data_IF_212429022927
#
_entry.id   IF_212429022927
#
_cell.length_a   1.000
_cell.length_b   1.000
_cell.length_c   1.000
_cell.angle_alpha   90.00
_cell.angle_beta   90.00
_cell.angle_gamma   90.00
#
_symmetry.space_group_name_H-M   'P 1'
#
loop_
_entity.id
_entity.type
_entity.pdbx_description
1 polymer ?
#
# COMPACT_ATOMS: atom_id res chain seq x y z
N UNK A 1 -13.26 -10.41 17.16
CA UNK A 1 -13.52 -10.69 16.05
C UNK A 1 -14.49 -11.36 16.26
N UNK A 2 -15.59 -11.39 15.07
CA UNK A 2 -17.13 -11.56 15.13
C UNK A 2 -17.60 -12.84 14.34
N UNK A 3 -15.92 -13.52 14.24
CA UNK A 3 -16.28 -14.79 13.39
C UNK A 3 -16.05 -16.53 13.50
N UNK A 4 -15.82 -17.07 13.13
CA UNK A 4 -15.62 -18.53 14.07
C UNK A 4 -14.11 -18.67 13.94
N UNK A 5 -13.75 -19.32 15.03
CA UNK A 5 -12.39 -19.77 15.21
C UNK A 5 -11.66 -20.36 13.75
N UNK A 6 -12.37 -20.90 13.20
CA UNK A 6 -11.66 -22.02 12.04
C UNK A 6 -11.81 -20.85 11.03
N UNK A 7 -12.39 -20.01 10.59
CA UNK A 7 -12.02 -18.33 10.09
C UNK A 7 -10.95 -17.77 10.21
N UNK A 8 -10.58 -17.82 11.31
CA UNK A 8 -9.56 -17.27 12.00
C UNK A 8 -8.23 -17.40 11.81
N UNK A 9 -8.39 -18.85 12.54
CA UNK A 9 -7.07 -20.05 11.99
C UNK A 9 -7.16 -20.03 10.88
N UNK A 10 -8.10 -20.20 9.34
CA UNK A 10 -7.24 -20.85 7.84
C UNK A 10 -6.76 -18.64 7.72
N UNK A 11 -6.88 -17.69 8.40
CA UNK A 11 -6.58 -16.88 7.78
C UNK A 11 -5.23 -16.42 8.53
N UNK A 12 -4.72 -17.18 9.94
CA UNK A 12 -3.63 -16.86 10.39
C UNK A 12 -2.38 -17.63 10.22
N UNK A 13 -2.45 -18.91 9.47
CA UNK A 13 -1.92 -20.63 9.86
C UNK A 13 -2.14 -21.19 7.84
N UNK A 14 -0.70 -20.80 7.16
CA UNK A 14 -0.68 -21.57 5.79
C UNK A 14 -1.47 -22.71 5.90
N UNK A 15 -1.96 -23.54 4.98
CA UNK A 15 -1.92 -24.82 4.99
C UNK A 15 -0.91 -25.76 5.03
N UNK A 16 -1.35 -26.94 6.06
CA UNK A 16 -0.11 -27.69 6.30
C UNK A 16 0.31 -28.66 5.13
N UNK A 17 1.97 -28.80 5.52
CA UNK A 17 3.02 -29.78 4.20
C UNK A 17 3.54 -30.68 5.32
N UNK A 18 3.55 -31.66 5.81
CA UNK A 18 3.95 -32.67 6.20
C UNK A 18 5.38 -32.89 5.94
N UNK A 19 5.71 -32.42 4.49
CA UNK A 19 7.06 -33.09 3.84
C UNK A 19 8.14 -31.65 4.51
N UNK A 20 7.78 -30.46 4.98
CA UNK A 20 7.97 -29.19 5.24
C UNK A 20 8.70 -29.44 7.04
N UNK A 21 7.76 -30.05 7.86
CA UNK A 21 8.34 -30.19 9.21
C UNK A 21 9.30 -31.12 9.53
N UNK A 22 9.63 -32.19 8.80
CA UNK A 22 10.71 -32.82 8.62
C UNK A 22 12.17 -32.19 8.15
N UNK A 23 11.88 -31.25 7.63
CA UNK A 23 13.11 -30.23 6.74
C UNK A 23 14.23 -29.28 8.03
N UNK A 24 13.29 -29.00 8.99
CA UNK A 24 13.15 -27.44 10.16
C UNK A 24 13.88 -28.29 11.12
N UNK A 25 13.99 -29.64 11.42
CA UNK A 25 13.97 -30.50 12.78
C UNK A 25 16.12 -29.87 12.62
N UNK A 26 17.02 -29.47 11.26
CA UNK A 26 18.07 -29.80 10.92
C UNK A 26 19.25 -28.64 10.75
N UNK A 27 18.39 -27.31 10.72
CA UNK A 27 19.10 -26.18 10.68
C UNK A 27 18.84 -25.33 11.54
N UNK A 28 19.39 -25.02 12.81
CA UNK A 28 19.21 -23.93 13.53
C UNK A 28 20.84 -23.04 13.88
N UNK A 29 21.19 -22.45 12.52
CA UNK A 29 22.21 -21.27 12.63
C UNK A 29 21.48 -20.42 12.95
N UNK A 30 21.88 -19.55 13.68
CA UNK A 30 21.48 -18.22 13.74
C UNK A 30 22.98 -17.07 13.92
N UNK A 31 22.80 -16.59 12.18
CA UNK A 31 23.60 -15.53 12.11
C UNK A 31 23.23 -14.24 12.73
N UNK A 32 24.29 -13.56 13.84
CA UNK A 32 24.15 -12.34 14.27
C UNK A 32 23.99 -11.50 13.30
N UNK A 33 23.19 -10.61 12.99
CA UNK A 33 23.38 -8.97 12.55
C UNK A 33 24.38 -8.14 12.55
N UNK A 34 25.25 -8.02 11.66
CA UNK A 34 26.27 -7.12 11.72
C UNK A 34 25.84 -5.64 12.53
N UNK A 35 26.52 -4.61 12.74
CA UNK A 35 26.36 -3.62 13.56
C UNK A 35 26.00 -3.08 12.44
N UNK A 36 25.16 -1.90 12.36
CA UNK A 36 24.54 -0.77 10.79
C UNK A 36 24.71 -0.02 11.54
N UNK A 37 24.80 1.24 11.32
CA UNK A 37 24.70 3.07 11.40
C UNK A 37 24.09 3.47 10.30
N UNK A 38 23.44 4.94 9.90
CA UNK A 38 22.83 5.00 9.03
C UNK A 38 23.17 7.09 9.28
N UNK A 39 24.24 7.97 9.03
CA UNK A 39 24.04 9.09 9.40
C UNK A 39 23.06 9.78 9.07
N UNK A 40 22.66 9.03 7.50
CA UNK A 40 21.83 10.58 6.70
C UNK A 40 20.51 10.33 7.78
N UNK A 41 20.12 9.26 8.58
CA UNK A 41 19.10 8.87 9.07
C UNK A 41 18.94 9.43 10.43
N UNK A 42 20.19 9.77 10.93
CA UNK A 42 20.49 10.34 12.12
C UNK A 42 20.54 12.04 12.12
N UNK A 43 20.56 12.23 10.72
CA UNK A 43 20.52 13.71 10.44
C UNK A 43 19.32 14.14 10.60
N UNK A 44 18.29 13.05 9.96
CA UNK A 44 16.84 13.50 9.42
C UNK A 44 15.86 13.22 10.43
N UNK A 45 15.88 12.22 11.54
CA UNK A 45 15.07 11.95 12.38
C UNK A 45 15.77 12.81 13.87
N UNK A 46 16.88 13.12 13.87
CA UNK A 46 17.60 13.66 14.91
C UNK A 46 18.45 12.30 16.16
N UNK A 47 19.04 12.97 17.03
CA UNK A 47 20.15 11.85 17.81
C UNK A 47 19.14 11.32 18.93
N UNK A 48 17.81 11.96 19.01
CA UNK A 48 17.29 11.23 20.06
C UNK A 48 16.67 10.11 19.51
N UNK A 49 15.39 10.23 18.21
CA UNK A 49 14.95 9.34 17.75
C UNK A 49 15.42 7.93 17.18
N UNK A 50 16.83 8.11 16.78
CA UNK A 50 17.81 7.37 16.60
C UNK A 50 18.33 6.44 17.43
N UNK A 51 19.02 6.65 18.76
CA UNK A 51 18.58 6.67 20.15
C UNK A 51 17.51 5.75 20.17
N UNK A 52 16.40 6.03 20.37
CA UNK A 52 15.06 5.37 21.00
C UNK A 52 14.85 4.57 19.75
N UNK A 53 15.65 4.17 18.83
CA UNK A 53 15.13 3.10 17.63
C UNK A 53 16.29 1.69 18.09
N UNK A 54 17.49 2.24 18.43
CA UNK A 54 18.60 1.60 19.11
C UNK A 54 18.55 0.78 20.48
N UNK A 55 17.52 1.36 21.17
CA UNK A 55 17.17 0.76 22.52
C UNK A 55 15.78 0.14 22.32
N UNK A 56 16.27 -0.74 23.68
CA UNK A 56 15.37 -2.06 24.03
C UNK A 56 13.98 -1.66 24.51
N UNK A 57 13.92 -0.20 24.43
CA UNK A 57 12.17 0.43 24.89
C UNK A 57 11.10 0.36 24.24
N UNK A 58 10.39 0.13 24.44
CA UNK A 58 9.51 -0.24 23.78
C UNK A 58 8.47 0.80 22.90
N UNK A 59 8.24 1.13 22.01
CA UNK A 59 7.99 1.86 21.12
C UNK A 59 6.38 2.02 20.29
N UNK A 60 5.95 3.14 20.89
CA UNK A 60 4.64 3.30 20.13
C UNK A 60 4.34 4.70 18.76
N UNK A 61 5.00 4.70 17.68
CA UNK A 61 5.44 5.54 17.21
C UNK A 61 4.45 5.48 15.97
N UNK A 62 3.83 6.87 15.54
CA UNK A 62 2.73 7.37 14.20
C UNK A 62 4.12 8.14 13.33
N UNK A 63 4.60 7.11 12.20
CA UNK A 63 5.78 8.60 11.79
C UNK A 63 4.96 8.48 10.52
N UNK A 64 4.90 10.11 10.16
CA UNK A 64 4.70 10.66 8.84
C UNK A 64 5.78 10.55 7.87
N UNK A 65 5.56 9.82 6.58
CA UNK A 65 6.95 10.26 5.84
C UNK A 65 7.40 11.75 5.26
N UNK A 66 8.01 11.75 5.35
CA UNK A 66 9.40 13.18 4.93
C UNK A 66 8.77 13.27 3.48
N UNK A 67 7.87 14.25 2.92
CA UNK A 67 7.49 13.67 1.36
C UNK A 67 8.73 13.95 0.35
N UNK A 68 9.76 14.75 0.47
CA UNK A 68 10.62 14.71 -0.20
C UNK A 68 11.75 13.55 -0.18
N UNK A 69 11.39 12.65 1.00
CA UNK A 69 12.33 11.78 1.19
C UNK A 69 11.96 10.23 -0.38
N UNK A 70 12.41 9.31 -0.20
CA UNK A 70 12.49 8.61 -0.90
C UNK A 70 11.95 7.59 0.09
N UNK A 71 10.46 6.74 0.29
CA UNK A 71 9.79 6.25 1.20
C UNK A 71 10.70 5.10 1.36
N UNK A 72 11.22 3.94 0.22
CA UNK A 72 11.87 2.80 0.53
C UNK A 72 12.72 2.86 1.35
N UNK A 73 13.85 4.43 0.30
CA UNK A 73 14.88 4.35 1.86
C UNK A 73 14.64 4.33 3.41
N UNK A 74 14.11 5.25 3.70
CA UNK A 74 13.55 5.88 4.66
C UNK A 74 12.87 4.63 5.73
N UNK A 75 11.83 3.74 5.15
CA UNK A 75 11.96 2.04 5.31
C UNK A 75 12.69 1.27 5.76
N UNK A 76 13.87 1.11 4.81
CA UNK A 76 14.81 0.10 4.85
C UNK A 76 15.70 0.57 6.19
N UNK A 77 16.02 1.95 6.46
CA UNK A 77 16.84 2.06 6.93
C UNK A 77 16.23 2.43 8.59
N UNK A 78 15.21 2.52 9.09
CA UNK A 78 14.65 2.01 10.43
C UNK A 78 14.16 0.49 10.12
N UNK A 79 14.38 -0.29 9.39
CA UNK A 79 14.34 -1.45 9.89
C UNK A 79 15.22 -2.07 9.85
N UNK A 80 16.38 -1.67 9.50
CA UNK A 80 18.21 -2.13 9.62
C UNK A 80 18.50 -1.70 10.86
N UNK A 81 18.05 -0.43 11.36
CA UNK A 81 18.35 0.06 12.67
C UNK A 81 18.10 -0.78 13.90
N UNK A 82 16.45 -1.01 13.78
CA UNK A 82 15.71 -1.68 14.32
C UNK A 82 15.88 -2.90 14.87
N UNK A 83 16.33 -3.38 13.74
CA UNK A 83 16.28 -5.09 13.79
C UNK A 83 18.22 -5.24 14.84
N UNK A 84 18.62 -4.62 14.70
CA UNK A 84 19.30 -4.63 15.67
C UNK A 84 19.37 -5.09 17.40
N UNK A 85 18.49 -4.50 17.07
CA UNK A 85 17.64 -4.35 19.11
C UNK A 85 16.66 -4.86 18.67
N UNK A 86 15.36 -5.60 18.16
CA UNK A 86 14.46 -6.98 17.92
C UNK A 86 14.09 -7.04 16.85
N UNK A 87 13.90 -8.55 16.74
CA UNK A 87 13.15 -8.61 15.45
C UNK A 87 11.60 -7.73 15.11
N UNK A 88 11.90 -7.82 13.85
CA UNK A 88 11.26 -7.26 12.69
C UNK A 88 10.01 -8.34 12.30
N UNK A 89 8.87 -7.79 12.05
CA UNK A 89 7.31 -8.29 11.50
C UNK A 89 7.13 -6.64 10.98
N UNK A 90 7.17 -6.91 9.30
CA UNK A 90 7.29 -5.49 8.22
C UNK A 90 6.00 -6.12 7.60
N UNK A 91 4.69 -5.03 7.71
CA UNK A 91 3.83 -5.70 6.94
C UNK A 91 3.35 -4.63 6.15
N UNK A 92 3.48 -4.55 4.84
CA UNK A 92 2.47 -3.89 3.68
C UNK A 92 1.83 -4.11 2.61
N UNK A 93 1.16 -3.20 2.04
CA UNK A 93 0.39 -3.09 1.63
C UNK A 93 -0.28 -4.59 0.71
N UNK A 94 1.05 -4.90 -0.42
CA UNK A 94 0.64 -5.34 -1.62
C UNK A 94 2.17 -6.04 -1.77
N UNK A 95 1.82 -7.21 -2.91
CA UNK A 95 2.89 -8.28 -2.98
C UNK A 95 4.11 -7.29 -3.56
N UNK A 96 3.88 -6.78 -4.50
CA UNK A 96 4.64 -6.02 -4.99
C UNK A 96 5.62 -4.89 -3.95
N UNK A 97 5.53 -4.56 -2.91
CA UNK A 97 6.04 -3.69 -2.06
C UNK A 97 7.05 -5.22 -1.60
N UNK A 98 6.34 -6.01 -0.85
CA UNK A 98 7.42 -7.32 -0.80
C UNK A 98 8.61 -7.43 -1.43
N UNK A 99 8.43 -7.67 -3.04
CA UNK A 99 9.25 -8.03 -3.82
C UNK A 99 10.50 -7.09 -3.84
N UNK A 100 9.81 -5.58 -4.45
CA UNK A 100 10.96 -4.41 -4.25
C UNK A 100 11.80 -4.45 -2.90
N UNK A 101 11.00 -4.67 -1.67
CA UNK A 101 11.52 -4.44 -0.55
C UNK A 101 12.89 -5.17 0.03
N UNK A 102 12.34 -6.91 -0.18
CA UNK A 102 13.16 -7.95 -0.10
C UNK A 102 14.54 -8.07 -0.46
N UNK A 103 14.29 -7.36 -2.09
CA UNK A 103 15.37 -7.48 -2.90
C UNK A 103 16.50 -6.61 -2.19
N UNK A 104 16.51 -5.57 -1.53
CA UNK A 104 17.32 -4.94 -0.82
C UNK A 104 17.30 -4.91 0.24
N UNK A 105 16.61 -5.97 0.90
CA UNK A 105 16.81 -6.49 2.70
C UNK A 105 17.64 -7.55 2.87
N UNK A 106 17.14 -8.84 1.19
CA UNK A 106 18.24 -9.92 1.50
C UNK A 106 19.60 -9.43 1.65
N UNK A 107 20.20 -8.43 0.63
CA UNK A 107 21.51 -7.98 1.01
C UNK A 107 22.08 -7.82 2.38
N UNK A 108 21.27 -7.54 3.17
CA UNK A 108 21.60 -7.59 4.32
C UNK A 108 21.46 -8.29 5.15
N UNK A 109 20.28 -8.85 5.55
CA UNK A 109 19.79 -9.61 5.93
C UNK A 109 19.88 -11.34 5.81
N UNK A 110 20.17 -11.72 4.44
CA UNK A 110 20.51 -13.46 3.79
C UNK A 110 19.34 -14.21 4.63
N UNK A 111 19.83 -15.27 5.21
CA UNK A 111 18.45 -16.26 5.64
C UNK A 111 17.88 -15.68 6.39
N UNK A 112 18.36 -14.51 8.15
CA UNK A 112 17.56 -13.80 8.37
C UNK A 112 16.23 -13.05 7.64
N UNK A 113 15.89 -12.99 6.57
CA UNK A 113 14.84 -12.62 6.12
C UNK A 113 14.20 -13.27 5.51
N UNK A 114 12.50 -13.49 6.29
CA UNK A 114 11.77 -14.56 5.80
C UNK A 114 10.33 -13.59 5.43
N UNK A 115 10.14 -14.11 3.93
CA UNK A 115 8.93 -13.35 3.47
C UNK A 115 7.50 -14.23 3.44
N UNK A 116 6.28 -13.78 4.02
CA UNK A 116 5.24 -14.44 4.03
C UNK A 116 4.58 -13.69 2.73
N UNK A 117 4.18 -14.37 1.50
CA UNK A 117 3.62 -13.53 0.79
C UNK A 117 2.56 -14.28 -0.47
N UNK A 118 1.74 -14.13 -0.91
CA UNK A 118 0.65 -15.11 -1.47
C UNK A 118 1.20 -15.49 -2.66
N UNK A 119 2.23 -14.90 -3.30
CA UNK A 119 2.94 -15.47 -4.46
C UNK A 119 3.57 -16.22 -4.41
N UNK A 120 4.65 -17.07 -2.84
CA UNK A 120 4.78 -18.07 -2.62
C UNK A 120 3.78 -19.42 -2.81
N UNK A 121 5.08 -20.36 -3.38
CA UNK A 121 4.01 -21.81 -3.06
C UNK A 121 3.14 -22.25 -1.92
N UNK A 122 2.98 -23.38 -1.92
CA UNK A 122 1.71 -23.50 -1.24
C UNK A 122 3.34 -23.87 -0.15
N UNK A 123 4.26 -24.98 -0.24
CA UNK A 123 5.22 -25.69 0.22
C UNK A 123 5.93 -24.50 0.67
N UNK A 124 6.67 -23.58 0.12
CA UNK A 124 7.21 -22.68 0.66
C UNK A 124 6.87 -21.61 1.67
N UNK A 125 5.60 -21.21 1.37
CA UNK A 125 5.02 -20.53 2.35
C UNK A 125 4.51 -21.01 3.75
N UNK A 126 4.50 -22.30 3.86
CA UNK A 126 4.40 -23.11 4.94
C UNK A 126 5.64 -23.45 5.76
N UNK A 127 7.04 -23.99 4.68
CA UNK A 127 8.07 -23.79 5.19
C UNK A 127 8.99 -22.31 5.61
N UNK A 128 8.51 -21.43 5.35
CA UNK A 128 8.20 -19.81 5.76
C UNK A 128 7.92 -19.66 7.35
N UNK A 129 6.75 -19.80 7.31
CA UNK A 129 6.00 -20.12 8.26
C UNK A 129 6.63 -20.82 9.94
N UNK A 130 7.10 -22.20 9.53
CA UNK A 130 7.74 -22.67 10.62
C UNK A 130 8.96 -22.29 10.55
N UNK A 131 9.47 -21.64 9.91
CA UNK A 131 10.99 -20.70 10.18
C UNK A 131 10.78 -19.90 11.10
N UNK A 132 9.25 -18.71 11.05
CA UNK A 132 9.18 -17.99 11.76
C UNK A 132 8.96 -18.52 13.53
N UNK A 133 8.30 -19.38 13.36
CA UNK A 133 7.98 -20.16 14.67
C UNK A 133 9.50 -20.62 15.52
N UNK A 134 9.82 -21.36 14.60
CA UNK A 134 10.83 -22.55 15.15
C UNK A 134 12.56 -21.16 15.29
N UNK A 135 12.87 -20.56 14.79
CA UNK A 135 14.38 -19.92 13.83
C UNK A 135 14.27 -18.83 14.48
N UNK A 136 13.33 -17.92 15.02
CA UNK A 136 12.97 -16.53 14.97
C UNK A 136 14.24 -15.98 14.10
N UNK A 137 13.97 -15.82 12.60
CA UNK A 137 14.47 -14.51 11.86
C UNK A 137 14.48 -13.14 12.24
N UNK A 138 15.73 -12.06 11.82
CA UNK A 138 15.52 -10.79 12.27
C UNK A 138 14.53 -10.33 11.80
N UNK A 139 14.24 -10.72 10.28
CA UNK A 139 13.27 -9.75 9.74
C UNK A 139 12.18 -10.42 9.30
N UNK A 140 10.55 -10.58 9.08
CA UNK A 140 9.39 -11.11 8.41
C UNK A 140 8.76 -10.00 7.73
N UNK A 141 9.05 -10.28 6.29
CA UNK A 141 8.19 -9.46 5.69
C UNK A 141 7.06 -9.72 5.19
N UNK A 142 5.79 -9.69 5.18
CA UNK A 142 4.37 -9.80 4.56
C UNK A 142 3.46 -8.98 4.36
N UNK A 143 2.60 -9.12 3.35
CA UNK A 143 0.99 -9.04 3.54
C UNK A 143 0.50 -8.81 4.90
N UNK A 144 -1.26 -8.32 4.67
CA UNK A 144 -1.83 -8.26 6.09
C UNK A 144 -1.71 -9.45 6.75
N UNK A 145 -1.69 -10.63 5.77
CA UNK A 145 -1.97 -12.66 6.46
C UNK A 145 -0.58 -12.36 7.73
N UNK A 146 0.36 -11.53 7.57
CA UNK A 146 1.75 -12.22 8.36
C UNK A 146 1.18 -11.43 9.80
N UNK A 147 0.28 -10.45 10.00
CA UNK A 147 0.08 -9.77 11.45
C UNK A 147 -0.25 -10.73 12.17
N UNK A 148 -0.11 -12.54 12.02
CA UNK A 148 -0.27 -13.58 13.02
C UNK A 148 0.79 -14.16 13.20
N UNK A 149 1.83 -13.62 12.24
CA UNK A 149 3.01 -14.83 12.53
C UNK A 149 3.82 -14.76 13.58
N UNK A 150 3.95 -15.66 14.05
CA UNK A 150 4.75 -16.00 15.40
C UNK A 150 6.14 -15.21 15.86
N UNK A 151 6.20 -14.37 16.72
CA UNK A 151 7.15 -13.36 17.02
C UNK A 151 7.62 -13.71 18.29
N UNK A 152 9.15 -13.41 18.40
CA UNK A 152 9.84 -12.51 19.96
C UNK A 152 9.27 -11.97 20.76
N UNK A 153 9.45 -12.39 21.84
CA UNK A 153 9.16 -10.89 22.99
C UNK A 153 10.03 -9.99 22.56
N UNK A 154 8.95 -8.70 22.90
CA UNK A 154 9.51 -7.18 22.46
C UNK A 154 9.73 -7.38 21.10
N UNK A 155 9.68 -7.79 19.83
CA UNK A 155 9.53 -7.85 18.86
C UNK A 155 8.93 -6.47 18.11
N UNK A 156 9.55 -5.91 16.92
CA UNK A 156 8.36 -4.90 16.76
C UNK A 156 8.04 -5.18 14.81
N UNK A 157 6.69 -4.40 15.17
CA UNK A 157 5.55 -4.45 14.37
C UNK A 157 5.58 -3.10 13.46
N UNK A 158 5.74 -2.59 12.07
CA UNK A 158 6.15 -2.12 11.37
C UNK A 158 5.20 -2.08 10.02
N UNK A 159 3.92 -1.31 10.32
CA UNK A 159 2.65 -1.27 9.23
C UNK A 159 3.33 0.22 8.27
N UNK A 160 3.43 -0.20 6.94
CA UNK A 160 3.39 0.65 6.10
C UNK A 160 2.35 1.08 5.66
N UNK A 161 1.82 2.18 5.28
CA UNK A 161 0.46 2.80 4.68
C UNK A 161 -0.86 2.23 5.14
N UNK A 162 -1.05 2.33 6.64
CA UNK A 162 -2.25 1.95 7.49
C UNK A 162 -3.39 2.49 6.69
N UNK A 163 -3.12 3.40 5.96
CA UNK A 163 -4.69 4.13 5.17
C UNK A 163 -4.95 2.91 4.09
N UNK A 164 -3.83 2.07 3.67
CA UNK A 164 -3.93 1.46 2.23
C UNK A 164 -5.29 0.05 2.65
N UNK A 165 -6.25 -0.02 1.59
CA UNK A 165 -7.34 -0.55 1.79
C UNK A 165 -7.26 -2.03 2.04
N UNK A 166 -5.88 -2.71 0.84
CA UNK A 166 -5.08 -4.14 1.19
C UNK A 166 -4.72 -4.52 2.15
N UNK A 167 -4.77 -3.55 3.74
CA UNK A 167 -4.68 -4.07 5.17
C UNK A 167 -6.00 -4.57 5.35
N UNK A 168 -6.89 -4.62 4.96
CA UNK A 168 -8.11 -4.97 5.14
C UNK A 168 -9.02 -6.54 4.37
N UNK A 169 -8.91 -7.02 5.24
CA UNK A 169 -9.41 -8.83 4.14
C UNK A 169 -11.00 -8.79 4.66
N UNK A 170 -11.25 -9.05 3.08
CA UNK A 170 -13.07 -9.00 3.17
C UNK A 170 -13.52 -10.48 3.22
N UNK A 171 -12.98 -11.23 3.31
CA UNK A 171 -13.70 -12.34 3.78
C UNK A 171 -13.69 -12.69 5.10
N UNK A 172 -14.87 -13.18 5.19
CA UNK A 172 -15.02 -13.50 6.84
C UNK A 172 -14.26 -14.04 7.67
N UNK A 173 -13.90 -13.90 9.06
CA UNK A 173 -14.50 -12.44 9.71
C UNK A 173 -14.42 -11.29 9.62
N UNK A 174 -14.07 -10.66 8.59
CA UNK A 174 -13.73 -9.51 8.26
C UNK A 174 -12.28 -9.17 9.34
N UNK A 175 -11.28 -8.61 8.52
CA UNK A 175 -10.68 -7.30 10.04
C UNK A 175 -9.54 -6.81 8.88
N UNK A 176 -8.75 -5.81 9.49
CA UNK A 176 -7.83 -5.01 9.37
C UNK A 176 -6.38 -5.37 10.11
N UNK A 177 -5.42 -5.30 9.12
CA UNK A 177 -3.92 -5.71 9.66
C UNK A 177 -3.88 -4.84 10.93
N UNK A 178 -3.89 -3.63 10.93
CA UNK A 178 -3.75 -2.11 11.75
C UNK A 178 -4.44 -2.78 13.39
N UNK A 179 -5.18 -3.24 13.10
CA UNK A 179 -6.36 -3.22 13.76
C UNK A 179 -5.87 -4.64 14.90
N UNK A 180 -5.29 -5.99 14.20
CA UNK A 180 -4.75 -6.93 14.96
C UNK A 180 -3.55 -6.39 15.37
N UNK A 181 -2.39 -6.06 14.65
CA UNK A 181 -0.95 -5.20 15.44
C UNK A 181 -1.52 -4.29 16.37
N UNK A 182 -2.17 -3.64 16.59
CA UNK A 182 -2.90 -3.37 18.00
C UNK A 182 -2.90 -3.64 19.19
N UNK A 183 -3.56 -4.97 18.87
CA UNK A 183 -3.92 -5.95 19.97
C UNK A 183 -2.61 -6.49 20.52
N UNK A 184 -1.41 -6.57 19.81
CA UNK A 184 0.22 -6.74 19.96
C UNK A 184 0.56 -6.38 20.58
N UNK A 185 0.27 -5.03 21.19
CA UNK A 185 0.60 -4.20 22.06
C UNK A 185 1.54 -4.53 23.21
N UNK A 186 0.67 -5.93 24.49
CA UNK A 186 1.30 -6.23 25.41
C UNK A 186 2.74 -6.90 25.02
N UNK A 187 3.19 -7.54 24.11
CA UNK A 187 4.49 -8.07 23.85
C UNK A 187 5.29 -7.14 22.71
N UNK A 188 4.62 -6.16 22.12
CA UNK A 188 5.64 -5.56 20.74
C UNK A 188 5.32 -4.12 20.93
N UNK A 189 6.68 -3.81 20.31
CA UNK A 189 7.25 -2.13 19.75
C UNK A 189 5.58 -2.10 18.42
N UNK A 190 5.08 -1.21 18.16
CA UNK A 190 4.79 -0.78 17.27
C UNK A 190 4.78 0.73 16.53
N UNK A 191 4.86 0.40 15.17
CA UNK A 191 5.54 1.46 14.07
C UNK A 191 4.55 1.34 13.18
N UNK A 192 3.78 2.76 12.82
CA UNK A 192 3.22 2.97 11.74
C UNK A 192 3.68 3.97 10.88
N UNK A 193 4.18 3.54 9.61
CA UNK A 193 5.01 4.37 8.76
C UNK A 193 3.84 5.14 7.58
N UNK A 194 3.63 5.80 7.31
CA UNK A 194 2.54 6.00 6.63
C UNK A 194 2.20 7.67 6.06
N UNK A 195 2.26 8.07 4.47
CA UNK A 195 2.40 9.86 4.29
C UNK A 195 1.09 10.51 5.00
N UNK A 196 0.20 9.81 5.22
CA UNK A 196 -1.36 10.07 5.58
C UNK A 196 -1.72 9.13 6.51
N UNK A 197 -1.97 9.03 8.03
CA UNK A 197 -2.28 8.00 8.91
C UNK A 197 -4.31 7.64 8.88
N UNK A 198 -4.92 6.16 8.77
CA UNK A 198 -6.21 6.08 9.17
C UNK A 198 -6.46 6.69 10.39
N UNK A 199 -7.89 7.31 10.36
CA UNK A 199 -8.61 7.85 11.47
C UNK A 199 -8.34 7.61 13.00
N UNK A 200 -8.01 6.14 12.80
CA UNK A 200 -8.10 4.95 14.17
C UNK A 200 -6.65 5.71 14.38
N UNK A 201 -5.96 5.58 13.74
CA UNK A 201 -3.74 5.79 13.98
C UNK A 201 -3.62 7.54 14.52
N UNK A 202 -4.85 8.60 13.45
CA UNK A 202 -4.71 9.56 13.85
C UNK A 202 -5.21 9.94 15.08
N UNK A 203 -6.33 8.99 15.59
CA UNK A 203 -6.99 9.50 17.01
C UNK A 203 -5.67 8.55 18.07
N UNK A 204 -5.25 7.99 17.90
CA UNK A 204 -4.39 7.28 18.77
C UNK A 204 -3.45 7.86 19.16
N UNK A 205 -2.53 9.19 17.96
CA UNK A 205 -2.16 10.07 17.97
C UNK A 205 -2.22 11.53 18.94
N UNK A 206 -3.38 11.40 18.15
CA UNK A 206 -4.34 12.53 19.27
C UNK A 206 -4.38 12.62 20.80
N UNK A 207 -5.06 11.06 21.45
CA UNK A 207 -4.62 10.88 22.10
C UNK A 207 -3.28 10.36 22.96
N UNK A 208 -2.48 10.46 22.91
CA UNK A 208 -0.75 10.30 23.06
C UNK A 208 -0.89 9.21 22.93
N UNK A 209 -1.58 7.98 22.69
CA UNK A 209 -1.33 6.75 23.07
C UNK A 209 -0.15 6.48 21.93
N UNK A 210 -0.17 6.77 20.94
CA UNK A 210 1.32 6.76 20.50
C UNK A 210 1.81 7.95 19.60
N UNK A 211 2.76 7.93 19.89
CA UNK A 211 3.91 9.25 19.93
C UNK A 211 4.01 9.52 17.98
N UNK A 212 3.36 11.22 17.85
CA UNK A 212 3.68 11.42 16.38
C UNK A 212 4.98 11.96 16.36
N UNK A 213 5.88 10.79 15.10
CA UNK A 213 6.97 11.88 14.71
C UNK A 213 6.82 12.10 13.32
N UNK A 214 7.40 13.58 13.20
CA UNK A 214 6.86 14.12 12.39
C UNK A 214 8.54 15.16 11.69
N UNK A 215 8.83 14.53 10.52
CA UNK A 215 10.14 14.85 9.95
C UNK A 215 9.94 15.89 9.12
N UNK A 216 10.65 17.05 9.19
CA UNK A 216 10.28 18.16 8.09
C UNK A 216 11.45 18.11 7.46
N UNK A 217 11.30 17.95 6.38
CA UNK A 217 12.54 18.22 5.06
C UNK A 217 11.62 19.71 4.39
N UNK A 218 12.39 20.67 3.99
CA UNK A 218 12.27 21.23 2.84
C UNK A 218 11.78 21.09 1.40
N UNK A 219 10.62 21.07 1.02
CA UNK A 219 9.54 20.71 0.39
C UNK A 219 9.35 21.94 -0.75
N UNK A 220 9.71 21.69 -1.94
CA UNK A 220 10.44 22.51 -3.11
C UNK A 220 8.98 22.28 -4.16
N UNK A 221 8.49 21.29 -3.85
CA UNK A 221 7.08 20.88 -4.17
C UNK A 221 6.08 21.64 -4.40
N UNK A 222 5.13 22.12 -4.90
CA UNK A 222 4.19 22.78 -5.41
C UNK A 222 2.90 22.08 -5.78
N UNK A 223 2.26 21.74 -4.39
CA UNK A 223 1.04 21.20 -4.77
C UNK A 223 -0.82 22.38 -4.99
N UNK A 224 -1.31 21.93 -6.01
CA UNK A 224 -1.97 22.67 -6.69
C UNK A 224 -3.80 21.68 -6.03
N UNK A 225 -4.80 22.35 -5.75
CA UNK A 225 -5.72 21.69 -5.60
C UNK A 225 -6.99 22.25 -6.31
N UNK A 226 -7.98 21.93 -7.38
CA UNK A 226 -8.72 22.58 -8.33
C UNK A 226 -9.78 21.82 -7.75
N UNK A 227 -10.64 22.60 -6.95
CA UNK A 227 -12.02 22.00 -5.87
C UNK A 227 -13.14 23.00 -7.29
N UNK A 228 -12.65 23.68 -8.15
CA UNK A 228 -13.94 24.29 -9.00
C UNK A 228 -14.28 24.09 -10.07
N UNK A 229 -13.16 22.93 -10.70
CA UNK A 229 -12.93 22.29 -11.81
C UNK A 229 -12.72 23.38 -13.09
N UNK A 230 -11.99 24.15 -12.69
CA UNK A 230 -12.05 25.22 -14.25
C UNK A 230 -10.46 25.66 -14.07
N UNK A 231 -10.13 25.14 -15.34
CA UNK A 231 -8.89 24.88 -15.87
C UNK A 231 -7.07 24.95 -15.11
N UNK A 232 -7.68 23.19 -14.86
CA UNK A 232 -6.67 22.95 -14.28
C UNK A 232 -5.31 22.84 -15.54
N UNK A 233 -6.06 22.99 -16.52
CA UNK A 233 -4.98 23.11 -18.02
C UNK A 233 -4.39 24.44 -17.28
N UNK A 234 -4.27 25.78 -17.33
CA UNK A 234 -4.03 26.43 -17.37
C UNK A 234 -2.57 25.99 -15.88
N UNK A 235 -2.97 25.68 -15.12
CA UNK A 235 -2.02 25.55 -13.99
C UNK A 235 -1.14 24.53 -14.90
N UNK A 236 -1.21 23.37 -15.17
CA UNK A 236 -0.39 22.51 -15.66
C UNK A 236 0.50 23.33 -16.87
N UNK A 237 -0.15 23.91 -17.92
CA UNK A 237 0.89 25.24 -18.94
C UNK A 237 2.05 25.78 -18.15
N UNK A 238 1.64 26.33 -16.98
CA UNK A 238 2.36 26.90 -16.06
C UNK A 238 3.55 26.03 -15.48
N UNK A 239 3.05 24.76 -15.15
CA UNK A 239 3.82 23.91 -13.93
C UNK A 239 4.89 23.45 -15.19
N UNK A 240 4.58 23.20 -16.48
CA UNK A 240 6.02 22.37 -17.44
C UNK A 240 6.67 23.86 -17.62
N UNK A 241 6.50 24.97 -17.32
CA UNK A 241 8.06 25.54 -17.79
C UNK A 241 8.91 25.97 -16.60
N UNK A 242 8.51 25.31 -15.83
CA UNK A 242 9.12 24.86 -14.28
C UNK A 242 9.96 23.32 -14.02
N UNK A 243 9.43 22.78 -15.01
CA UNK A 243 9.34 20.99 -14.85
C UNK A 243 8.28 19.95 -15.00
N UNK A 244 8.30 18.43 -14.24
CA UNK A 244 7.58 17.96 -14.39
C UNK A 244 6.61 18.32 -13.87
N UNK A 245 5.14 17.78 -14.36
CA UNK A 245 3.55 18.05 -13.50
C UNK A 245 3.30 16.84 -13.60
N UNK A 246 2.88 16.43 -12.13
CA UNK A 246 1.63 15.19 -11.91
C UNK A 246 0.66 15.88 -12.06
N UNK A 247 -0.37 14.71 -12.31
CA UNK A 247 -1.46 14.96 -12.18
C UNK A 247 -1.96 13.63 -11.72
N UNK A 248 -2.42 14.02 -10.01
CA UNK A 248 -3.87 12.56 -9.89
C UNK A 248 -5.19 13.25 -10.01
N UNK A 249 -5.06 11.72 -10.53
CA UNK A 249 -6.57 11.44 -11.14
C UNK A 249 -7.19 10.49 -10.13
N UNK A 250 -8.19 10.62 -9.17
CA UNK A 250 -8.87 9.84 -8.12
C UNK A 250 -9.03 8.82 -9.65
N UNK A 251 -9.88 8.25 -10.70
CA UNK A 251 -10.59 7.41 -11.14
C UNK A 251 -10.17 6.84 -12.62
N UNK A 252 -9.81 4.92 -12.38
CA UNK A 252 -9.20 4.44 -13.40
C UNK A 252 -10.20 4.54 -14.49
N UNK A 253 -10.11 4.46 -15.60
CA UNK A 253 -10.32 3.96 -17.00
C UNK A 253 -10.87 5.10 -17.48
N UNK A 254 -11.77 5.31 -18.41
CA UNK A 254 -12.72 6.21 -19.18
C UNK A 254 -13.35 7.10 -18.88
N UNK A 255 -14.34 6.27 -17.90
CA UNK A 255 -15.67 7.07 -18.01
C UNK A 255 -16.12 5.81 -16.65
N UNK A 256 -16.06 5.94 -15.41
CA UNK A 256 -16.82 4.82 -14.34
C UNK A 256 -18.00 4.61 -14.19
N UNK A 257 -19.27 6.08 -14.59
CA UNK A 257 -20.30 6.38 -14.38
C UNK A 257 -20.51 7.28 -15.32
N UNK A 258 -21.85 6.39 -16.08
CA UNK A 258 -22.31 7.36 -16.93
C UNK A 258 -23.98 7.01 -16.41
N UNK A 259 -24.93 8.42 -16.74
CA UNK A 259 -26.06 9.01 -16.61
C UNK A 259 -27.04 9.02 -18.25
N UNK A 260 -28.09 9.21 -17.82
CA UNK A 260 -29.03 9.74 -19.56
C UNK A 260 -28.97 10.91 -19.58
N UNK A 261 -28.37 11.49 -20.57
CA UNK A 261 -28.56 13.29 -20.74
C UNK A 261 -29.81 13.86 -20.22
N UNK A 262 -31.03 13.00 -21.19
CA UNK A 262 -32.05 13.47 -20.81
C UNK A 262 -32.98 13.46 -19.09
N UNK A 263 -33.10 12.81 -18.69
CA UNK A 263 -33.43 12.25 -17.28
C UNK A 263 -32.73 11.88 -16.47
N UNK A 264 -31.37 12.13 -16.07
CA UNK A 264 -30.00 11.84 -15.44
C UNK A 264 -30.17 10.61 -14.70
N UNK A 265 -31.07 9.39 -15.12
CA UNK A 265 -30.89 8.28 -14.36
C UNK A 265 -29.69 7.37 -14.88
N UNK A 266 -29.31 6.34 -13.90
CA UNK A 266 -28.38 5.92 -14.04
C UNK A 266 -28.02 5.26 -14.96
N UNK A 267 -27.53 4.60 -15.76
CA UNK A 267 -27.06 3.59 -16.40
C UNK A 267 -26.76 2.34 -16.38
N UNK A 268 -27.89 1.81 -16.19
CA UNK A 268 -27.78 0.04 -15.47
C UNK A 268 -27.97 -1.32 -16.63
N UNK A 269 -26.91 -2.21 -16.42
CA UNK A 269 -27.36 -3.65 -17.06
C UNK A 269 -28.49 -4.25 -16.19
N UNK A 270 -29.11 -4.91 -17.50
CA UNK A 270 -30.18 -5.82 -17.13
C UNK A 270 -30.04 -6.45 -15.76
N UNK A 271 -28.36 -6.76 -15.70
CA UNK A 271 -28.32 -7.89 -14.63
C UNK A 271 -27.81 -6.68 -13.31
N UNK A 272 -28.59 -5.64 -12.88
CA UNK A 272 -28.35 -4.97 -11.98
C UNK A 272 -27.08 -3.74 -11.75
N UNK A 273 -25.97 -4.48 -12.76
CA UNK A 273 -24.50 -3.46 -12.53
C UNK A 273 -24.65 -2.35 -13.27
N UNK A 274 -23.90 -1.59 -12.64
CA UNK A 274 -23.69 0.27 -13.29
C UNK A 274 -22.57 -0.40 -14.49
N UNK A 275 -23.20 0.20 -15.83
CA UNK A 275 -22.35 0.67 -16.69
C UNK A 275 -21.54 1.64 -16.77
N UNK A 276 -20.00 1.14 -17.23
CA UNK A 276 -18.91 2.22 -17.20
C UNK A 276 -18.41 2.02 -19.42
N UNK A 277 -17.59 3.08 -19.27
CA UNK A 277 -17.09 3.07 -20.92
C UNK A 277 -15.34 3.03 -20.44
N UNK A 278 -15.11 1.63 -20.79
CA UNK A 278 -13.34 1.50 -20.68
C UNK A 278 -12.75 1.74 -22.02
N UNK A 279 -11.70 2.15 -21.94
CA UNK A 279 -10.75 2.21 -23.10
C UNK A 279 -11.68 3.32 -23.98
N UNK A 280 -10.60 2.81 -25.39
CA UNK A 280 -10.47 3.03 -26.50
C UNK A 280 -11.75 3.06 -27.37
N UNK A 281 -12.29 2.08 -27.24
CA UNK A 281 -13.60 1.86 -28.21
C UNK A 281 -15.00 2.45 -27.64
N UNK A 282 -14.45 2.99 -26.37
CA UNK A 282 -15.78 3.82 -25.81
C UNK A 282 -17.11 3.24 -25.83
N UNK A 283 -17.10 1.86 -26.31
CA UNK A 283 -18.31 0.55 -26.18
C UNK A 283 -18.92 0.81 -24.42
N UNK A 284 -19.93 1.11 -23.73
CA UNK A 284 -20.03 1.23 -22.16
C UNK A 284 -20.50 -0.76 -22.21
N UNK A 285 -19.62 -0.97 -21.05
CA UNK A 285 -19.61 -2.47 -20.89
C UNK A 285 -20.75 -2.32 -19.44
N UNK A 286 -21.16 -3.51 -18.75
CA UNK A 286 -21.42 -3.52 -17.33
C UNK A 286 -20.21 -3.93 -16.33
N UNK A 287 -20.12 -3.18 -15.23
CA UNK A 287 -18.52 -3.76 -14.38
C UNK A 287 -18.71 -5.33 -13.87
N UNK A 288 -20.25 -6.03 -13.62
CA UNK A 288 -20.69 -6.52 -12.97
C UNK A 288 -20.35 -8.24 -14.09
N UNK A 289 -21.25 -7.71 -15.10
CA UNK A 289 -21.25 -9.30 -16.38
C UNK A 289 -20.36 -9.21 -17.14
N UNK A 290 -20.00 -7.88 -17.94
CA UNK A 290 -19.13 -7.75 -18.72
C UNK A 290 -19.62 -7.21 -20.16
N UNK A 291 -20.80 -7.77 -19.77
CA UNK A 291 -22.16 -7.28 -21.55
C UNK A 291 -21.85 -5.70 -21.70
N UNK A 292 -21.54 -5.94 -23.50
CA UNK A 292 -21.70 -4.69 -24.11
C UNK A 292 -22.80 -4.02 -24.91
N UNK A 293 -22.73 -2.89 -24.52
CA UNK A 293 -23.89 -2.24 -25.09
C UNK A 293 -23.52 -0.64 -26.35
N UNK A 294 -23.33 -1.67 -27.38
CA UNK A 294 -23.15 -0.72 -28.69
C UNK A 294 -23.94 0.27 -29.10
N UNK A 295 -25.13 -0.09 -28.64
CA UNK A 295 -26.51 1.01 -29.19
C UNK A 295 -27.07 1.10 -27.61
N UNK A 296 -26.78 1.42 -26.93
CA UNK A 296 -26.96 1.93 -25.86
C UNK A 296 -28.22 2.73 -25.58
N UNK A 297 -29.49 2.33 -24.93
CA UNK A 297 -30.59 3.37 -24.64
C UNK A 297 -30.69 3.58 -23.44
N UNK A 298 -31.61 4.29 -22.87
CA UNK A 298 -31.67 4.44 -21.30
C UNK A 298 -33.01 3.43 -21.33
N UNK A 299 -32.94 2.87 -20.15
CA UNK A 299 -34.34 2.03 -19.76
C UNK A 299 -35.71 2.80 -19.48
N UNK A 300 -35.36 3.97 -18.89
CA UNK A 300 -36.51 5.13 -18.49
C UNK A 300 -37.34 5.83 -19.64
N UNK A 301 -36.26 6.41 -20.59
CA UNK A 301 -36.73 7.90 -21.67
C UNK A 301 -36.45 7.09 -22.67
N UNK A 302 -35.72 6.20 -23.02
CA UNK A 302 -35.21 5.94 -24.33
C UNK A 302 -34.32 6.69 -25.36
N UNK A 303 -33.83 7.68 -24.35
CA UNK A 303 -32.81 9.21 -25.21
C UNK A 303 -31.30 7.54 -25.32
N UNK A 304 -30.68 8.00 -26.63
CA UNK A 304 -29.54 7.14 -26.65
C UNK A 304 -28.13 8.17 -25.98
N UNK A 305 -28.00 9.06 -25.49
CA UNK A 305 -27.17 10.04 -25.50
C UNK A 305 -26.64 9.55 -23.76
N UNK A 306 -25.60 9.57 -23.67
CA UNK A 306 -24.57 9.45 -22.55
C UNK A 306 -24.08 10.86 -21.73
N UNK A 307 -24.24 10.84 -20.15
CA UNK A 307 -23.45 12.16 -19.93
C UNK A 307 -22.76 11.28 -19.11
N UNK A 308 -21.40 11.91 -18.73
CA UNK A 308 -20.24 11.07 -18.22
C UNK A 308 -20.21 12.17 -17.24
N UNK A 309 -20.37 11.05 -15.74
CA UNK A 309 -19.87 12.50 -14.40
C UNK A 309 -18.77 12.08 -14.17
N UNK A 310 -17.67 11.35 -14.02
CA UNK A 310 -16.86 10.94 -13.55
C UNK A 310 -15.52 10.79 -14.46
N UNK A 311 -14.63 11.67 -14.77
CA UNK A 311 -13.56 11.77 -16.03
C UNK A 311 -12.12 10.98 -15.65
N UNK A 312 -11.93 9.42 -16.09
CA UNK A 312 -11.08 9.08 -15.57
C UNK A 312 -9.74 9.27 -15.89
N UNK A 313 -8.98 8.42 -15.80
CA UNK A 313 -7.40 8.78 -16.55
C UNK A 313 -7.09 8.41 -17.54
N UNK A 314 -7.33 8.12 -18.19
CA UNK A 314 -7.33 8.05 -20.18
C UNK A 314 -7.99 9.22 -20.62
N UNK A 315 -8.98 9.65 -20.50
CA UNK A 315 -9.85 10.69 -20.71
C UNK A 315 -9.31 12.33 -20.31
N UNK A 316 -8.49 12.03 -19.13
CA UNK A 316 -7.95 13.22 -18.90
C UNK A 316 -6.74 13.77 -19.14
N UNK A 317 -6.05 12.16 -19.88
CA UNK A 317 -4.70 12.57 -20.63
C UNK A 317 -5.28 13.03 -22.17
N UNK A 318 -6.59 12.34 -22.75
CA UNK A 318 -6.55 12.70 -23.73
C UNK A 318 -6.99 14.12 -23.75
N UNK A 319 -7.68 14.76 -22.46
CA UNK A 319 -7.84 16.02 -22.87
C UNK A 319 -6.63 17.60 -22.28
N UNK A 320 -5.63 16.32 -22.18
CA UNK A 320 -4.53 17.03 -21.74
C UNK A 320 -3.44 17.36 -22.80
N UNK A 321 -3.66 16.18 -23.75
CA UNK A 321 -2.66 15.97 -25.05
C UNK A 321 -3.40 16.83 -26.11
N UNK A 322 -4.92 16.98 -26.19
CA UNK A 322 -5.53 17.97 -27.32
C UNK A 322 -5.38 19.65 -26.36
N UNK A 323 -5.24 19.79 -25.61
CA UNK A 323 -4.53 21.01 -25.06
C UNK A 323 -3.46 21.42 -24.80
N UNK A 324 -2.34 20.31 -24.66
CA UNK A 324 -0.89 21.14 -24.98
C UNK A 324 -0.53 20.11 -25.91
N UNK A 325 -0.28 20.11 -27.31
CA UNK A 325 0.11 19.22 -28.31
C UNK A 325 1.66 19.47 -27.95
N UNK A 326 2.32 18.06 -28.47
CA UNK A 326 3.54 18.31 -28.15
C UNK A 326 4.72 17.78 -27.07
N UNK A 327 3.90 17.20 -25.85
CA UNK A 327 4.15 17.21 -24.45
C UNK A 327 3.87 15.89 -24.41
N UNK A 328 4.88 14.74 -24.14
CA UNK A 328 4.80 13.14 -23.67
C UNK A 328 3.76 13.58 -22.06
N UNK A 329 3.15 12.70 -22.70
CA UNK A 329 1.94 12.11 -21.13
C UNK A 329 2.16 10.97 -21.14
N UNK A 330 2.90 10.97 -19.78
CA UNK A 330 2.93 9.03 -19.07
C UNK A 330 1.57 8.86 -18.23
N UNK A 331 0.94 7.82 -18.53
CA UNK A 331 0.18 7.45 -17.66
C UNK A 331 0.17 6.45 -16.93
N UNK A 332 0.47 6.43 -15.52
CA UNK A 332 0.74 5.40 -14.32
C UNK A 332 -0.28 4.98 -13.69
N UNK A 333 -1.30 3.58 -13.69
CA UNK A 333 -1.98 3.20 -13.19
C UNK A 333 -2.10 1.59 -13.39
N UNK A 334 -3.41 1.23 -12.47
CA UNK A 334 -3.18 -0.53 -12.08
C UNK A 334 -1.90 -1.42 -12.16
N UNK A 335 -1.77 -2.18 -13.62
CA UNK A 335 -0.96 -2.79 -13.67
C UNK A 335 0.23 -2.28 -14.73
N UNK A 336 -0.10 -1.11 -15.00
CA UNK A 336 1.00 -0.11 -15.88
C UNK A 336 1.20 0.81 -14.99
N UNK A 337 2.12 0.75 -13.82
CA UNK A 337 2.60 1.48 -13.35
C UNK A 337 3.83 1.84 -13.36
N UNK A 338 4.46 3.32 -14.05
CA UNK A 338 5.93 3.75 -14.01
C UNK A 338 6.68 3.91 -12.62
N UNK A 339 7.95 3.31 -12.41
CA UNK A 339 8.46 3.36 -11.12
C UNK A 339 9.23 4.26 -11.54
N UNK A 340 9.86 4.97 -12.67
CA UNK A 340 10.61 5.98 -12.43
C UNK A 340 10.04 6.60 -13.78
N UNK A 341 10.51 8.32 -13.21
CA UNK A 341 10.48 9.08 -14.93
C UNK A 341 11.62 8.69 -15.65
N UNK A 342 11.76 8.45 -17.25
CA UNK A 342 12.50 8.73 -18.17
C UNK A 342 13.40 9.74 -18.09
N UNK A 343 14.30 9.37 -17.98
CA UNK A 343 15.12 11.07 -18.46
C UNK A 343 15.16 11.88 -19.64
N UNK A 344 14.78 12.70 -19.49
CA UNK A 344 14.52 13.87 -20.43
C UNK A 344 16.02 14.42 -20.96
#
# INVERSE_FOLDING_TARGET
FGGSFWAVLNSAVPSRVLKEEKIIETDASINEAGSYDSPELRELIGRADFGQLLSKQKLKWGINFPIATDPNWFLLEIVKLRAQVSQILLIVPDEKDIYTLSAVLANHFGDQLIELGSHLTKSLRYRNYLKTRYMFPKVIISTRSGVFAPLEKNATVIVLSDLDSSHYELHSPGWNSRDVTLLRDHFTSLIFISPSHSLEIARLIEISWLEKKLYKQKNTQRFLTNENGNSYISSIKKGISNGNVLVSVSEKGYANLFLCSKCRNTANCECGGKLQIDGSKKIPKCYLCQAEYKNWKCSFCADNRPFVIAKGIERTAEEIGRAIPKIAILVSSGNKQISSLPSG
#
